data_IF_865397254992
#
_entry.id   IF_865397254992
#
_cell.length_a   1.000
_cell.length_b   1.000
_cell.length_c   1.000
_cell.angle_alpha   90.00
_cell.angle_beta   90.00
_cell.angle_gamma   90.00
#
_symmetry.space_group_name_H-M   'P 1'
#
loop_
_entity.id
_entity.type
_entity.pdbx_description
1 polymer ?
#
# COMPACT_ATOMS: atom_id res chain seq x y z
N UNK A 1 -28.53 -7.78 -71.04
CA UNK A 1 -26.79 -7.44 -70.57
C UNK A 1 -26.89 -6.86 -69.09
N UNK A 2 -26.76 -7.14 -67.97
CA UNK A 2 -27.25 -6.59 -66.70
C UNK A 2 -26.78 -6.49 -65.68
N UNK A 3 -25.92 -5.39 -65.61
CA UNK A 3 -25.25 -5.37 -64.22
C UNK A 3 -25.81 -4.67 -62.93
N UNK A 4 -26.28 -5.28 -62.21
CA UNK A 4 -26.55 -4.21 -60.76
C UNK A 4 -25.48 -4.07 -60.35
N UNK A 5 -24.77 -2.39 -60.81
CA UNK A 5 -23.64 -1.68 -59.94
C UNK A 5 -24.61 -0.60 -59.24
N UNK A 6 -24.21 -0.88 -58.08
CA UNK A 6 -24.51 0.11 -57.09
C UNK A 6 -24.54 -0.12 -55.13
N UNK A 7 -25.02 -0.71 -55.10
CA UNK A 7 -25.80 -1.31 -53.65
C UNK A 7 -25.01 -1.89 -53.13
N UNK A 8 -23.90 -2.84 -53.82
CA UNK A 8 -22.75 -3.58 -53.19
C UNK A 8 -21.34 -2.58 -52.50
N UNK A 9 -21.21 -1.54 -53.03
CA UNK A 9 -20.51 -0.15 -52.36
C UNK A 9 -20.94 0.45 -50.73
N UNK A 10 -21.89 0.50 -50.79
CA UNK A 10 -22.82 0.90 -50.16
C UNK A 10 -23.34 -0.08 -48.81
N UNK A 11 -23.20 -1.17 -48.89
CA UNK A 11 -23.20 -2.33 -48.04
C UNK A 11 -21.69 -2.72 -47.54
N UNK A 12 -20.43 -2.58 -48.31
CA UNK A 12 -19.26 -2.63 -48.13
C UNK A 12 -18.66 -1.56 -47.04
N UNK A 13 -19.25 -0.38 -47.18
CA UNK A 13 -18.88 0.91 -46.21
C UNK A 13 -19.77 0.97 -45.32
N UNK A 14 -20.74 0.94 -44.87
CA UNK A 14 -21.78 0.34 -43.83
C UNK A 14 -21.16 -0.48 -43.19
N UNK A 15 -20.87 -1.62 -43.57
CA UNK A 15 -19.69 -2.91 -42.68
C UNK A 15 -18.65 -2.47 -42.12
N UNK A 16 -17.72 -1.89 -42.74
CA UNK A 16 -16.50 -1.35 -42.48
C UNK A 16 -16.71 -0.31 -40.96
N UNK A 17 -17.96 0.97 -41.31
CA UNK A 17 -17.87 2.03 -40.35
C UNK A 17 -18.37 1.42 -39.55
N UNK A 18 -19.17 0.55 -39.36
CA UNK A 18 -19.63 -0.47 -38.31
C UNK A 18 -18.59 -1.08 -37.05
N UNK A 19 -17.68 -1.36 -38.23
CA UNK A 19 -16.66 -3.01 -37.30
C UNK A 19 -15.54 -1.77 -36.73
N UNK A 20 -15.39 -0.41 -37.27
CA UNK A 20 -14.78 0.66 -37.11
C UNK A 20 -15.37 1.41 -35.54
N UNK A 21 -16.35 1.65 -35.42
CA UNK A 21 -16.98 1.97 -34.26
C UNK A 21 -16.76 1.03 -33.39
N UNK A 22 -17.27 -0.03 -33.77
CA UNK A 22 -16.90 -1.33 -32.51
C UNK A 22 -15.48 -1.72 -32.08
N UNK A 23 -14.24 -1.29 -32.90
CA UNK A 23 -13.01 -1.06 -32.21
C UNK A 23 -12.90 -0.23 -31.50
N UNK A 24 -13.41 1.25 -31.56
CA UNK A 24 -13.34 2.19 -30.98
C UNK A 24 -13.64 1.67 -29.54
N UNK A 25 -15.08 1.16 -29.38
CA UNK A 25 -15.84 1.29 -28.27
C UNK A 25 -14.83 0.16 -27.94
N UNK A 26 -14.29 -0.86 -28.13
CA UNK A 26 -13.96 -2.26 -27.54
C UNK A 26 -12.43 -1.50 -26.59
N UNK A 27 -11.83 -0.15 -27.30
CA UNK A 27 -10.70 0.38 -27.09
C UNK A 27 -10.93 1.22 -26.01
N UNK A 28 -11.85 1.84 -25.84
CA UNK A 28 -12.39 2.70 -24.50
C UNK A 28 -12.97 2.05 -23.59
N UNK A 29 -13.51 0.87 -23.96
CA UNK A 29 -13.93 -0.12 -23.11
C UNK A 29 -12.55 -0.90 -22.11
N UNK A 30 -12.08 -1.14 -22.66
CA UNK A 30 -10.64 -1.76 -22.33
C UNK A 30 -10.01 -0.51 -21.80
N UNK A 31 -9.70 0.76 -22.24
CA UNK A 31 -9.17 1.64 -21.46
C UNK A 31 -9.49 2.29 -19.88
N UNK A 32 -11.23 2.31 -19.80
CA UNK A 32 -11.85 2.77 -18.94
C UNK A 32 -11.94 0.97 -18.00
N UNK A 33 -11.61 0.29 -18.00
CA UNK A 33 -11.42 -1.39 -17.16
C UNK A 33 -10.04 -1.04 -16.71
N UNK A 34 -8.86 -0.42 -17.56
CA UNK A 34 -7.73 -1.12 -17.09
C UNK A 34 -7.47 0.55 -15.92
N UNK A 35 -7.98 1.48 -16.76
CA UNK A 35 -8.07 2.74 -15.63
C UNK A 35 -9.00 2.93 -14.53
N UNK A 36 -10.04 1.50 -14.67
CA UNK A 36 -10.64 1.53 -13.10
C UNK A 36 -10.70 0.42 -12.16
N UNK A 37 -9.68 -0.26 -12.73
CA UNK A 37 -9.19 -1.60 -12.26
C UNK A 37 -8.16 -1.94 -11.41
N UNK A 38 -6.86 -0.71 -11.78
CA UNK A 38 -5.95 -0.49 -10.96
C UNK A 38 -6.48 0.24 -9.40
N UNK A 39 -6.27 -0.89 -8.78
CA UNK A 39 -6.47 -1.09 -6.71
C UNK A 39 -4.88 -0.30 -6.86
N UNK A 40 -4.73 0.48 -6.79
CA UNK A 40 -3.31 0.73 -6.21
C UNK A 40 -2.94 -0.02 -5.12
N UNK A 41 -2.56 -1.32 -5.78
CA UNK A 41 -2.47 -2.15 -4.32
C UNK A 41 -1.04 -1.86 -3.49
N UNK A 42 -1.11 -1.28 -2.28
CA UNK A 42 0.22 -0.15 -1.98
C UNK A 42 0.99 -1.48 -1.32
N UNK A 43 2.10 -2.10 -1.75
CA UNK A 43 2.68 -2.95 -0.42
C UNK A 43 3.58 -2.43 -0.02
N UNK A 44 3.56 -2.61 1.31
CA UNK A 44 4.13 -2.21 2.76
C UNK A 44 4.74 -3.29 3.65
N UNK A 45 6.11 -2.81 3.72
CA UNK A 45 7.02 -3.91 4.79
C UNK A 45 6.64 -3.05 5.99
N UNK A 46 6.24 -4.07 6.85
CA UNK A 46 6.16 -4.03 8.47
C UNK A 46 7.61 -4.49 8.84
N UNK A 47 8.85 -3.57 9.61
CA UNK A 47 9.67 -3.86 10.12
C UNK A 47 9.15 -4.35 11.42
N UNK A 48 9.70 -5.57 12.25
CA UNK A 48 9.38 -5.69 14.09
C UNK A 48 9.13 -4.46 14.78
N UNK A 49 8.30 -4.77 15.67
CA UNK A 49 8.70 -3.15 16.61
C UNK A 49 9.52 -3.70 17.52
N UNK A 50 10.77 -2.17 17.10
CA UNK A 50 11.75 -2.60 18.37
C UNK A 50 11.59 -2.18 19.65
N UNK A 51 12.09 -2.93 20.36
CA UNK A 51 11.72 -2.59 21.99
C UNK A 51 13.30 -2.57 22.73
N UNK A 52 13.19 -1.31 23.15
CA UNK A 52 15.31 -1.46 24.01
C UNK A 52 15.39 -2.36 25.03
N UNK A 53 14.27 -2.41 26.10
CA UNK A 53 14.34 -2.63 26.66
C UNK A 53 12.98 -4.25 26.84
N UNK A 54 13.83 -5.09 27.87
CA UNK A 54 13.12 -6.40 28.01
C UNK A 54 11.53 -6.55 28.49
N UNK A 55 11.57 -5.35 29.77
CA UNK A 55 10.04 -5.52 30.16
C UNK A 55 9.08 -4.67 29.37
N UNK A 56 9.32 -4.11 27.52
CA UNK A 56 8.81 -3.61 26.78
C UNK A 56 8.63 -4.42 25.70
N UNK A 57 9.07 -5.56 25.61
CA UNK A 57 8.96 -6.64 24.73
C UNK A 57 7.25 -6.93 24.14
N UNK A 58 6.72 -6.80 25.07
CA UNK A 58 5.25 -7.48 25.44
C UNK A 58 4.36 -6.10 24.58
N UNK A 59 4.40 -4.93 24.97
CA UNK A 59 3.97 -4.07 24.55
C UNK A 59 4.62 -3.79 23.04
N UNK A 60 5.44 -4.18 22.69
CA UNK A 60 6.25 -4.11 20.92
C UNK A 60 5.38 -5.37 20.48
N UNK A 61 5.37 -6.72 21.02
CA UNK A 61 4.71 -7.50 20.37
C UNK A 61 3.24 -7.19 20.23
N UNK A 62 2.90 -6.58 20.94
CA UNK A 62 1.20 -6.28 21.03
C UNK A 62 0.49 -5.00 19.81
N UNK A 63 1.95 -4.37 19.86
CA UNK A 63 1.63 -3.16 18.87
C UNK A 63 1.92 -3.75 17.46
N UNK A 64 2.69 -5.12 17.18
CA UNK A 64 2.97 -5.41 15.81
C UNK A 64 2.04 -6.01 15.78
N UNK A 65 1.12 -6.94 16.47
CA UNK A 65 -0.13 -7.76 16.02
C UNK A 65 -1.38 -7.10 15.64
N UNK A 66 -1.45 -5.62 16.65
CA UNK A 66 -2.28 -4.54 16.29
C UNK A 66 -2.31 -3.98 15.02
N UNK A 67 -0.86 -3.52 14.56
CA UNK A 67 -0.18 -3.33 13.37
C UNK A 67 -0.91 -3.66 12.48
N UNK A 68 -0.53 -5.36 12.51
CA UNK A 68 -0.58 -5.86 11.56
C UNK A 68 -2.08 -6.16 11.11
N UNK A 69 -3.10 -6.49 11.79
CA UNK A 69 -4.38 -6.93 11.79
C UNK A 69 -4.77 -5.33 11.43
N UNK A 70 -4.97 -4.57 11.87
CA UNK A 70 -5.50 -3.30 11.03
C UNK A 70 -4.93 -3.17 9.27
N UNK A 71 -3.62 -2.95 9.35
CA UNK A 71 -2.73 -2.85 7.93
C UNK A 71 -3.58 -4.33 7.29
N UNK A 72 -3.91 -5.43 7.58
CA UNK A 72 -4.93 -6.53 6.64
C UNK A 72 -6.22 -6.01 6.58
N UNK A 73 -6.95 -5.51 7.28
CA UNK A 73 -8.20 -4.56 7.38
C UNK A 73 -8.40 -3.83 6.36
N UNK A 74 -7.27 -2.97 5.72
CA UNK A 74 -7.14 -1.99 5.11
C UNK A 74 -6.60 -2.66 3.18
N UNK A 75 -8.21 -2.35 2.65
CA UNK A 75 -8.36 -3.10 1.38
C UNK A 75 -6.86 -2.62 0.37
N UNK A 76 -6.53 -1.52 0.63
CA UNK A 76 -5.64 -1.12 -1.00
C UNK A 76 -4.00 -1.40 -0.07
N UNK A 77 -4.04 -1.69 1.37
CA UNK A 77 -2.64 -2.27 1.49
C UNK A 77 -2.47 -3.96 1.56
N UNK A 78 -0.96 -4.30 1.33
CA UNK A 78 -0.62 -5.44 1.91
C UNK A 78 0.70 -5.31 1.97
N UNK A 79 0.84 -6.62 3.04
CA UNK A 79 1.95 -6.53 3.74
C UNK A 79 3.15 -7.90 3.59
N UNK A 80 4.07 -7.99 3.87
CA UNK A 80 5.27 -9.05 4.42
C UNK A 80 4.59 -9.67 5.14
N UNK A 81 5.08 -10.97 5.34
CA UNK A 81 4.70 -11.85 6.10
C UNK A 81 5.71 -12.14 7.59
N UNK A 82 5.81 -11.43 9.10
CA UNK A 82 6.78 -11.40 9.93
C UNK A 82 7.91 -12.32 9.31
N UNK A 83 7.94 -13.34 8.83
CA UNK A 83 8.96 -14.41 8.64
C UNK A 83 10.01 -13.87 7.45
N UNK A 84 9.30 -13.04 6.47
CA UNK A 84 9.50 -13.06 5.37
C UNK A 84 11.24 -11.62 5.96
N UNK A 85 10.24 -10.60 6.61
CA UNK A 85 11.36 -9.75 7.19
C UNK A 85 12.10 -9.49 8.60
N UNK A 86 12.01 -10.94 9.09
CA UNK A 86 12.64 -10.81 10.17
C UNK A 86 14.39 -10.73 10.25
N UNK A 87 14.31 -10.99 9.33
CA UNK A 87 16.27 -10.59 9.07
C UNK A 87 16.48 -9.38 8.39
N UNK A 88 15.44 -8.91 8.39
CA UNK A 88 15.41 -7.45 7.79
C UNK A 88 16.05 -6.33 8.75
N UNK A 89 15.90 -6.32 10.01
CA UNK A 89 16.30 -5.01 10.84
C UNK A 89 17.86 -4.47 10.91
N UNK A 90 18.55 -5.83 10.27
CA UNK A 90 20.24 -5.36 10.09
C UNK A 90 20.32 -4.90 8.85
N UNK A 91 19.38 -5.07 7.86
CA UNK A 91 19.46 -4.69 6.71
C UNK A 91 19.72 -3.36 5.97
N UNK A 92 20.34 -2.68 5.34
CA UNK A 92 20.01 -1.31 4.68
C UNK A 92 18.60 -0.95 4.05
N UNK A 93 17.76 -0.49 3.93
CA UNK A 93 16.36 -0.10 3.16
C UNK A 93 16.38 -0.37 1.63
N UNK A 94 17.30 -0.28 0.87
CA UNK A 94 17.74 -0.21 -0.21
C UNK A 94 17.49 -1.74 -0.40
N UNK A 95 18.41 -2.43 0.70
CA UNK A 95 18.54 -3.76 -0.27
C UNK A 95 16.62 -4.89 0.96
N UNK A 96 16.35 -3.83 1.93
CA UNK A 96 14.91 -4.71 1.63
C UNK A 96 14.00 -4.39 0.48
N UNK A 97 14.00 -2.92 0.14
CA UNK A 97 13.28 -2.74 -0.81
C UNK A 97 13.48 -3.64 -2.29
N UNK A 98 14.57 -4.25 -2.47
CA UNK A 98 15.09 -4.70 -3.67
C UNK A 98 14.73 -6.54 -3.60
N UNK A 99 14.78 -7.31 -1.97
CA UNK A 99 14.47 -7.91 -2.02
C UNK A 99 12.72 -8.55 -2.01
N UNK A 100 11.79 -7.30 -1.62
CA UNK A 100 10.96 -8.04 -1.04
C UNK A 100 9.98 -7.09 -2.33
N UNK A 101 10.54 -6.09 -3.22
CA UNK A 101 9.74 -5.39 -3.69
C UNK A 101 9.04 -4.32 -3.73
N UNK A 102 9.33 -4.03 -2.19
CA UNK A 102 8.29 -3.14 -1.35
C UNK A 102 8.71 -1.65 -1.78
N UNK A 103 7.75 -0.67 -1.52
CA UNK A 103 7.90 0.64 -2.24
C UNK A 103 8.06 1.49 -0.81
N UNK A 104 7.23 1.04 0.03
CA UNK A 104 7.06 1.59 1.72
C UNK A 104 7.84 0.53 2.79
N UNK A 105 8.02 1.17 3.64
CA UNK A 105 8.51 0.16 5.07
C UNK A 105 7.84 1.11 5.64
N UNK A 106 7.24 0.34 7.16
CA UNK A 106 6.66 0.87 8.25
C UNK A 106 7.38 0.55 9.49
N UNK A 107 8.33 1.72 10.15
CA UNK A 107 8.80 1.09 11.31
C UNK A 107 7.90 1.24 12.53
N UNK A 108 8.40 0.53 13.64
CA UNK A 108 7.95 1.11 14.93
C UNK A 108 9.41 1.20 15.96
N UNK A 109 9.44 1.78 16.85
CA UNK A 109 10.31 2.23 18.06
C UNK A 109 9.60 2.38 19.44
N UNK A 110 9.99 1.45 20.02
CA UNK A 110 9.63 1.86 21.27
C UNK A 110 10.39 2.07 22.98
N UNK A 111 10.35 2.86 23.36
CA UNK A 111 11.43 3.27 24.11
C UNK A 111 10.48 3.82 25.30
N UNK A 112 11.58 3.63 26.49
CA UNK A 112 10.90 4.21 28.38
C UNK A 112 11.16 6.05 27.94
N UNK A 113 9.94 6.37 28.71
CA UNK A 113 10.22 7.80 28.94
C UNK A 113 9.99 7.97 30.30
N UNK A 114 10.33 8.20 31.42
CA UNK A 114 10.11 7.86 32.98
C UNK A 114 8.93 7.29 33.14
N UNK A 115 7.98 7.08 33.41
CA UNK A 115 6.52 6.48 33.66
C UNK A 115 5.47 5.81 32.86
N UNK A 116 6.16 6.55 31.65
CA UNK A 116 5.21 5.88 30.42
C UNK A 116 6.02 5.66 29.05
N UNK A 117 5.54 4.79 28.21
CA UNK A 117 6.12 4.24 27.20
C UNK A 117 6.00 5.12 25.68
N UNK A 118 7.04 5.31 25.34
CA UNK A 118 6.90 5.95 24.13
C UNK A 118 7.26 5.03 22.92
N UNK A 119 5.52 5.50 22.20
CA UNK A 119 5.55 4.75 20.92
C UNK A 119 5.94 5.71 19.90
N UNK A 120 6.88 5.21 18.93
CA UNK A 120 7.08 5.92 17.45
C UNK A 120 7.16 5.29 16.26
N UNK A 121 5.59 5.56 15.60
CA UNK A 121 6.04 4.63 14.45
C UNK A 121 6.06 5.91 12.98
N UNK A 122 7.05 5.30 12.01
CA UNK A 122 7.39 5.59 10.90
C UNK A 122 7.36 5.47 9.52
N UNK A 123 6.30 5.80 8.38
CA UNK A 123 6.34 5.66 7.07
C UNK A 123 7.69 5.77 6.51
N UNK A 124 8.14 5.18 5.57
CA UNK A 124 10.23 5.00 5.17
C UNK A 124 9.45 4.49 3.42
N UNK A 125 10.38 5.51 3.15
CA UNK A 125 10.46 5.19 1.59
C UNK A 125 11.63 3.83 1.14
N UNK A 126 11.38 3.18 0.63
CA UNK A 126 12.38 1.70 0.82
C UNK A 126 13.34 2.09 0.11
N UNK A 127 13.34 2.86 -1.44
CA UNK A 127 14.34 3.12 -1.99
C UNK A 127 15.69 4.04 -1.63
N UNK A 128 14.97 5.03 -1.04
CA UNK A 128 15.60 5.98 -0.77
C UNK A 128 16.21 6.17 1.19
N UNK A 129 15.39 5.41 1.80
CA UNK A 129 15.13 5.44 3.06
C UNK A 129 14.75 7.04 3.52
N UNK A 130 14.26 7.81 2.88
CA UNK A 130 13.49 8.83 3.60
C UNK A 130 12.34 8.65 3.99
N UNK A 131 12.16 9.62 5.48
CA UNK A 131 10.61 9.43 6.37
C UNK A 131 10.13 10.42 5.56
N UNK A 132 8.68 9.30 4.67
CA UNK A 132 7.78 10.79 4.38
C UNK A 132 6.65 11.00 5.81
N UNK A 133 6.30 9.94 6.40
CA UNK A 133 5.39 10.71 7.55
C UNK A 133 5.82 9.63 9.38
N UNK A 134 5.87 10.52 10.13
CA UNK A 134 6.18 9.57 11.70
C UNK A 134 4.85 10.07 12.75
N UNK A 135 4.71 9.66 13.61
CA UNK A 135 3.76 9.82 15.05
C UNK A 135 4.37 9.35 15.94
N UNK A 136 4.52 10.35 16.70
CA UNK A 136 4.62 9.60 17.92
C UNK A 136 3.70 10.09 19.00
N UNK A 137 3.49 9.14 19.98
CA UNK A 137 2.74 9.24 21.38
C UNK A 137 3.36 8.70 22.41
N UNK A 138 3.25 9.88 24.18
CA UNK A 138 3.69 8.85 25.07
C UNK A 138 2.42 7.79 25.91
N UNK A 139 2.16 6.48 25.71
CA UNK A 139 1.19 5.68 26.12
C UNK A 139 1.76 5.23 27.91
N UNK A 140 0.63 5.02 28.64
CA UNK A 140 0.59 4.51 29.65
C UNK A 140 0.69 3.09 30.03
N UNK A 141 0.91 2.32 28.66
CA UNK A 141 0.72 1.07 28.71
C UNK A 141 -0.65 0.12 28.43
N UNK A 142 -1.82 1.19 27.68
CA UNK A 142 -2.96 0.77 27.80
C UNK A 142 -2.98 0.28 26.69
N UNK A 143 -4.23 -0.70 26.20
CA UNK A 143 -4.29 -1.38 24.74
C UNK A 143 -4.76 -0.48 23.98
N UNK A 144 -5.76 0.27 24.69
CA UNK A 144 -7.07 1.25 23.73
C UNK A 144 -6.20 2.48 23.42
N UNK A 145 -4.41 3.12 24.30
CA UNK A 145 -4.03 3.79 23.66
C UNK A 145 -2.96 3.43 22.23
N UNK A 146 -3.05 2.37 22.51
CA UNK A 146 -2.15 1.37 21.35
C UNK A 146 -3.40 1.25 19.90
N UNK A 147 -4.28 0.95 19.70
CA UNK A 147 -5.13 0.58 19.13
C UNK A 147 -5.75 2.23 18.60
N UNK A 148 -6.24 2.95 19.38
CA UNK A 148 -6.21 4.14 18.94
C UNK A 148 -5.08 4.91 18.20
N UNK A 149 -3.72 4.71 18.44
CA UNK A 149 -2.42 5.03 17.93
C UNK A 149 -2.17 4.80 16.71
N UNK A 150 -2.93 2.96 16.09
CA UNK A 150 -2.38 2.41 15.45
C UNK A 150 -3.67 2.51 13.60
N UNK A 151 -4.73 3.14 14.84
CA UNK A 151 -6.08 3.32 13.71
C UNK A 151 -5.77 4.97 12.97
N UNK A 152 -5.15 5.70 14.18
CA UNK A 152 -4.96 6.99 13.35
C UNK A 152 -3.70 7.17 12.87
N UNK A 153 -2.30 6.47 12.99
CA UNK A 153 -1.61 6.26 11.91
C UNK A 153 -1.28 5.87 10.71
N UNK A 154 -2.57 4.68 10.34
CA UNK A 154 -2.68 3.80 9.43
C UNK A 154 -3.67 4.44 8.64
N UNK A 155 -4.48 5.30 8.94
CA UNK A 155 -5.46 6.42 8.23
C UNK A 155 -4.52 7.49 7.73
N UNK A 156 -3.52 8.18 8.22
CA UNK A 156 -2.56 9.26 7.72
C UNK A 156 -1.93 8.30 6.72
N UNK A 157 -0.81 7.27 7.14
CA UNK A 157 -0.68 6.72 5.95
C UNK A 157 -1.35 6.27 4.67
N UNK A 158 -2.18 6.13 4.82
CA UNK A 158 -3.45 5.99 3.69
C UNK A 158 -3.57 6.90 2.82
N UNK A 159 -3.72 8.26 3.52
CA UNK A 159 -3.46 9.87 3.07
C UNK A 159 -2.18 9.82 2.28
N UNK A 160 -1.23 9.80 2.78
CA UNK A 160 -0.15 10.01 2.65
C UNK A 160 0.08 9.01 1.15
N UNK A 161 0.02 7.97 0.87
CA UNK A 161 0.13 6.42 0.15
C UNK A 161 -0.68 7.12 -1.54
N UNK A 162 -1.60 7.96 -0.78
CA UNK A 162 -2.88 8.05 -2.20
C UNK A 162 -2.03 9.74 -2.66
N UNK A 163 -1.53 10.62 -1.87
CA UNK A 163 -0.66 11.40 -2.58
C UNK A 163 0.60 11.21 -3.56
N UNK A 164 1.00 10.16 -3.46
CA UNK A 164 2.18 9.72 -4.06
C UNK A 164 1.74 9.19 -5.31
N UNK A 165 0.77 8.88 -5.56
CA UNK A 165 -0.04 8.25 -7.32
C UNK A 165 -0.35 9.12 -8.09
N UNK A 166 -0.78 10.46 -7.41
CA UNK A 166 -1.06 11.42 -8.15
C UNK A 166 -0.14 12.27 -8.95
#
# INVERSE_FOLDING_TARGET
>A
KDKPRGGWKQVVILATTGMAALLVFIMVVLWLIDNSLRSDVVRVALIPVYAAQAGQRSVAADLDDLLREKLLATRNLRFFARSAVSNSQQKPFPFTSREFNVQWIIEGNIRQKQDKVRVSLSLVDAKTALVAYTMTQDIDGGTTQLEDLCVSFINEVSGVLRLDQS
#
